data_IF_880945065083
#
_entry.id   IF_880945065083
#
_cell.length_a   1.000
_cell.length_b   1.000
_cell.length_c   1.000
_cell.angle_alpha   90.00
_cell.angle_beta   90.00
_cell.angle_gamma   90.00
#
_symmetry.space_group_name_H-M   'P 1'
#
loop_
_entity.id
_entity.type
_entity.pdbx_description
1 polymer ?
#
# COMPACT_ATOMS: atom_id res chain seq x y z
N UNK A 1 10.44 29.01 42.64
CA UNK A 1 11.58 27.74 41.70
C UNK A 1 10.85 26.53 41.31
N UNK A 2 10.15 26.73 40.59
CA UNK A 2 10.21 26.12 39.40
C UNK A 2 10.78 24.69 39.08
N UNK A 3 10.07 23.91 39.11
CA UNK A 3 10.56 22.95 38.33
C UNK A 3 9.20 21.86 37.97
N UNK A 4 9.01 22.44 36.36
CA UNK A 4 8.29 22.37 35.53
C UNK A 4 9.26 20.86 34.91
N UNK A 5 7.94 20.04 35.00
CA UNK A 5 8.27 19.09 33.94
C UNK A 5 8.04 18.74 32.61
N UNK A 6 9.05 19.34 31.80
CA UNK A 6 8.91 19.44 30.46
C UNK A 6 8.80 18.20 29.88
N UNK A 7 7.35 17.85 29.10
CA UNK A 7 7.50 16.11 28.71
C UNK A 7 8.14 16.77 26.98
N UNK A 8 8.98 16.12 27.25
CA UNK A 8 9.96 15.54 25.87
C UNK A 8 9.10 14.81 25.52
N UNK A 9 8.42 15.33 24.36
CA UNK A 9 7.10 14.95 23.66
C UNK A 9 7.87 13.93 22.92
N UNK A 10 7.67 12.40 23.41
CA UNK A 10 8.35 11.90 22.29
C UNK A 10 7.68 11.60 21.06
N UNK A 11 8.48 10.56 19.77
CA UNK A 11 8.14 10.54 18.45
C UNK A 11 7.32 9.17 19.50
N UNK A 12 5.71 9.27 18.41
CA UNK A 12 4.84 8.67 18.82
C UNK A 12 5.30 7.05 18.15
N UNK A 13 4.78 6.02 18.83
CA UNK A 13 5.09 4.87 18.22
C UNK A 13 4.37 4.45 17.19
N UNK A 14 4.40 4.09 16.12
CA UNK A 14 4.11 3.78 14.51
C UNK A 14 3.92 1.87 14.32
N UNK A 15 2.06 1.66 14.52
CA UNK A 15 2.03 0.48 14.30
C UNK A 15 1.78 0.44 12.67
N UNK A 16 1.94 -0.81 12.10
CA UNK A 16 1.53 -1.08 10.92
C UNK A 16 0.71 -2.53 11.17
N UNK A 17 -0.75 -2.21 11.28
CA UNK A 17 -1.87 -3.47 10.95
C UNK A 17 -1.92 -4.13 9.76
N UNK A 18 -0.71 -4.65 9.49
CA UNK A 18 -0.66 -5.43 7.58
C UNK A 18 0.62 -6.03 7.01
N UNK A 19 -0.03 -7.48 7.31
CA UNK A 19 1.26 -8.25 6.65
C UNK A 19 1.87 -7.96 5.33
N UNK A 20 1.24 -7.35 4.43
CA UNK A 20 1.99 -7.21 3.08
C UNK A 20 3.24 -6.61 2.91
N UNK A 21 3.81 -7.35 2.50
CA UNK A 21 5.43 -6.78 2.01
C UNK A 21 5.49 -5.38 1.85
N UNK A 22 5.01 -5.25 0.35
CA UNK A 22 4.63 -3.67 0.07
C UNK A 22 4.19 -2.67 0.64
N UNK A 23 3.34 -2.37 1.68
CA UNK A 23 2.54 -1.63 2.53
C UNK A 23 3.90 -1.44 4.00
N UNK A 24 4.94 -2.66 3.74
CA UNK A 24 6.27 -2.22 4.82
C UNK A 24 7.20 -1.64 3.98
N UNK A 25 7.32 -2.03 3.08
CA UNK A 25 8.64 -1.39 2.00
C UNK A 25 8.14 -0.05 1.49
N UNK A 26 6.54 0.51 1.19
CA UNK A 26 6.45 1.74 0.98
C UNK A 26 6.25 2.79 2.26
N UNK A 27 5.97 2.21 3.38
CA UNK A 27 5.95 3.28 4.86
C UNK A 27 7.34 3.06 4.93
N UNK A 28 8.29 2.33 4.83
CA UNK A 28 9.64 2.67 4.87
C UNK A 28 10.32 3.54 4.37
N UNK A 29 9.98 3.79 2.85
CA UNK A 29 10.56 4.82 1.80
C UNK A 29 9.94 6.31 2.65
N UNK A 30 9.17 6.27 3.47
CA UNK A 30 8.58 7.58 4.38
C UNK A 30 10.09 7.93 5.79
N UNK A 31 11.08 6.77 5.57
CA UNK A 31 11.61 7.19 6.74
C UNK A 31 10.99 7.19 8.27
N UNK A 32 10.27 6.18 8.51
CA UNK A 32 9.12 6.77 9.67
C UNK A 32 9.19 5.10 10.03
N UNK A 33 9.89 5.29 11.64
CA UNK A 33 10.21 3.73 12.15
C UNK A 33 8.81 3.58 12.62
N UNK A 34 8.43 1.93 12.26
CA UNK A 34 7.37 1.05 12.83
C UNK A 34 7.62 -0.30 12.95
N UNK A 35 6.46 -0.76 13.69
CA UNK A 35 7.00 -2.54 14.05
C UNK A 35 5.63 -2.94 13.06
N UNK A 36 5.42 -3.97 12.77
CA UNK A 36 4.30 -4.83 11.61
C UNK A 36 3.84 -5.78 13.16
N UNK A 37 2.41 -5.41 13.24
CA UNK A 37 1.74 -6.66 13.78
C UNK A 37 0.34 -6.88 13.32
N UNK A 38 -0.25 -8.63 12.82
CA UNK A 38 -1.32 -8.33 12.77
C UNK A 38 -2.13 -8.35 13.56
N UNK A 39 -3.75 -8.51 13.52
CA UNK A 39 -5.05 -8.66 14.18
C UNK A 39 -4.92 -10.16 14.58
N UNK A 40 -4.88 -11.17 13.60
CA UNK A 40 -4.87 -12.30 13.44
C UNK A 40 -6.51 -12.63 13.98
N UNK A 41 -7.20 -11.74 13.58
CA UNK A 41 -8.97 -11.91 13.82
C UNK A 41 -9.16 -11.77 12.05
N UNK A 42 -10.11 -12.31 11.36
CA UNK A 42 -10.82 -12.54 10.62
C UNK A 42 -11.71 -11.12 10.09
N UNK A 43 -11.24 -10.46 8.72
CA UNK A 43 -12.15 -9.11 8.95
C UNK A 43 -13.18 -9.40 7.75
N UNK A 44 -14.25 -9.52 8.43
CA UNK A 44 -15.30 -9.45 7.06
C UNK A 44 -16.39 -8.05 7.32
N UNK A 45 -16.99 -7.91 6.47
CA UNK A 45 -18.11 -6.70 6.15
C UNK A 45 -18.93 -7.00 5.24
N UNK A 46 -19.53 -6.60 5.15
CA UNK A 46 -21.14 -6.70 4.55
C UNK A 46 -21.34 -5.44 3.23
N UNK A 47 -20.65 -4.54 3.73
CA UNK A 47 -20.44 -3.21 2.43
C UNK A 47 -20.47 -4.13 1.05
N UNK A 48 -20.66 -3.47 -0.08
CA UNK A 48 -20.84 -3.78 -1.21
C UNK A 48 -20.28 -2.65 -2.37
N UNK A 49 -20.28 -0.94 -1.81
CA UNK A 49 -20.06 -0.64 -2.37
C UNK A 49 -18.45 -0.46 -2.70
N UNK A 50 -17.33 -0.34 -3.80
CA UNK A 50 -16.30 -0.87 -3.59
C UNK A 50 -15.31 0.56 -2.73
N UNK A 51 -15.79 1.51 -2.98
CA UNK A 51 -14.63 2.65 -1.81
C UNK A 51 -15.19 2.70 -0.58
N UNK A 52 -17.04 2.36 -0.24
CA UNK A 52 -16.90 2.26 1.43
C UNK A 52 -16.15 0.96 2.23
N UNK A 53 -16.38 -0.08 1.28
CA UNK A 53 -15.66 -1.45 1.69
C UNK A 53 -14.25 -1.47 1.98
N UNK A 54 -13.78 -0.57 0.73
CA UNK A 54 -12.12 -0.45 0.88
C UNK A 54 -11.67 0.63 2.10
N UNK A 55 -12.21 0.84 2.67
CA UNK A 55 -12.11 2.32 4.02
C UNK A 55 -12.41 1.40 5.11
N UNK A 56 -13.58 0.66 5.35
CA UNK A 56 -14.09 -0.01 6.30
C UNK A 56 -13.13 -1.65 6.52
N UNK A 57 -12.79 -2.07 5.88
CA UNK A 57 -11.68 -2.61 5.83
C UNK A 57 -10.20 -2.51 6.44
N UNK A 58 -10.27 -1.08 5.65
CA UNK A 58 -8.68 -0.55 6.03
C UNK A 58 -9.19 -0.18 8.17
N UNK A 59 -9.94 0.41 8.06
CA UNK A 59 -10.89 0.51 9.54
C UNK A 59 -10.40 -0.45 10.78
N UNK A 60 -11.10 -1.82 10.25
CA UNK A 60 -11.10 -3.02 11.11
C UNK A 60 -9.95 -3.37 11.34
N UNK A 61 -8.82 -2.90 10.08
CA UNK A 61 -7.63 -4.05 10.69
C UNK A 61 -6.85 -2.94 11.30
N UNK A 62 -6.84 -1.78 11.36
CA UNK A 62 -6.52 -0.31 12.56
C UNK A 62 -7.13 -0.92 13.51
N UNK A 63 -8.07 -0.95 14.22
CA UNK A 63 -8.65 -1.26 15.39
C UNK A 63 -8.64 -2.04 16.03
N UNK A 64 -8.45 -3.12 15.07
CA UNK A 64 -8.18 -4.77 16.32
C UNK A 64 -6.65 -4.61 16.68
N UNK A 65 -5.70 -3.90 16.02
CA UNK A 65 -4.25 -3.66 16.30
C UNK A 65 -4.21 -2.53 17.66
N UNK A 66 -4.83 -1.78 17.80
CA UNK A 66 -5.03 -0.57 18.22
C UNK A 66 -5.45 -0.76 19.94
N UNK A 67 -6.64 -1.38 19.53
CA UNK A 67 -6.95 -1.87 21.02
C UNK A 67 -6.08 -2.39 22.13
N UNK A 68 -4.82 -3.20 21.41
CA UNK A 68 -3.69 -3.20 22.19
C UNK A 68 -2.88 -2.70 22.43
N UNK A 69 -2.21 -1.45 22.04
CA UNK A 69 -1.53 -0.40 21.90
C UNK A 69 -2.19 1.62 22.09
N UNK A 70 -2.97 1.45 22.80
CA UNK A 70 -3.49 2.52 23.46
C UNK A 70 -3.05 3.67 23.21
N UNK A 71 -1.45 3.81 23.56
CA UNK A 71 -0.74 5.08 22.66
C UNK A 71 0.27 5.02 21.51
N UNK A 72 -0.02 3.76 20.69
CA UNK A 72 0.38 4.11 19.83
C UNK A 72 -0.07 4.91 18.42
N UNK A 73 0.35 4.92 17.48
CA UNK A 73 -0.44 5.63 16.18
C UNK A 73 -0.62 4.18 15.49
N UNK A 74 -1.42 3.47 14.94
CA UNK A 74 -1.71 2.56 14.54
C UNK A 74 -2.31 2.82 12.86
N UNK A 75 -1.85 2.10 11.75
CA UNK A 75 -2.29 2.31 10.33
C UNK A 75 -2.76 1.01 9.92
N UNK A 76 -3.88 0.87 9.36
CA UNK A 76 -4.51 -0.38 9.05
C UNK A 76 -4.81 0.23 7.40
N UNK A 77 -4.45 -0.76 6.29
CA UNK A 77 -4.58 -0.79 5.08
C UNK A 77 -5.73 -1.38 4.34
N UNK A 78 -6.70 -1.37 2.89
CA UNK A 78 -7.36 -2.31 2.34
C UNK A 78 -7.13 -2.12 1.28
N UNK A 79 -7.52 -3.41 0.14
CA UNK A 79 -7.43 -3.07 -0.98
C UNK A 79 -8.51 -3.91 -1.54
N UNK A 80 -9.44 -2.98 -2.61
CA UNK A 80 -10.47 -3.70 -2.86
C UNK A 80 -10.59 -3.54 -4.67
N UNK A 81 -10.69 -4.04 -5.34
CA UNK A 81 -10.60 -4.39 -6.98
C UNK A 81 -11.73 -3.68 -7.42
N UNK A 82 -13.07 -2.95 -8.49
CA UNK A 82 -14.07 -3.72 -8.88
C UNK A 82 -13.70 -3.10 -10.56
N UNK A 83 -14.93 -3.92 -11.09
CA UNK A 83 -14.92 -3.94 -12.36
C UNK A 83 -16.85 -3.63 -13.03
N UNK A 84 -16.91 -2.18 -13.92
CA UNK A 84 -18.06 -2.39 -13.94
C UNK A 84 -19.15 -2.83 -13.07
N UNK A 85 -18.88 -2.19 -11.47
CA UNK A 85 -19.44 -2.40 -10.39
C UNK A 85 -19.24 -3.65 -10.00
N UNK A 86 -18.60 -4.30 -10.06
CA UNK A 86 -18.51 -6.13 -9.57
C UNK A 86 -17.17 -6.03 -8.64
N UNK A 87 -17.21 -6.79 -8.18
CA UNK A 87 -16.00 -6.65 -6.67
C UNK A 87 -15.43 -7.89 -7.08
N UNK A 88 -14.00 -7.61 -7.22
CA UNK A 88 -12.95 -8.63 -7.93
C UNK A 88 -12.01 -9.04 -6.79
N UNK A 89 -12.29 -10.03 -5.83
CA UNK A 89 -11.47 -10.61 -4.67
C UNK A 89 -10.46 -11.26 -4.98
N UNK A 90 -9.97 -12.22 -4.02
CA UNK A 90 -8.77 -13.12 -4.21
C UNK A 90 -9.26 -14.25 -5.59
N UNK A 91 -8.71 -14.51 -6.68
CA UNK A 91 -9.45 -15.49 -7.66
C UNK A 91 -8.69 -16.96 -6.70
N UNK A 92 -9.66 -18.19 -6.43
CA UNK A 92 -10.03 -19.07 -6.08
C UNK A 92 -8.88 -20.26 -6.63
N UNK A 93 -8.46 -19.82 -7.85
CA UNK A 93 -7.52 -20.95 -8.72
C UNK A 93 -7.15 -20.00 -9.56
N UNK A 94 -6.44 -20.90 -10.80
CA UNK A 94 -5.71 -20.26 -11.84
C UNK A 94 -6.77 -20.39 -12.49
N UNK A 95 -8.06 -21.22 -13.05
CA UNK A 95 -8.96 -21.05 -13.93
C UNK A 95 -9.92 -19.66 -13.51
N UNK A 96 -10.33 -19.48 -12.31
CA UNK A 96 -10.85 -17.94 -11.91
C UNK A 96 -9.82 -17.15 -12.51
N UNK A 97 -8.46 -16.74 -12.10
CA UNK A 97 -7.34 -16.09 -11.91
C UNK A 97 -7.64 -15.86 -13.81
N UNK A 98 -7.45 -16.54 -14.52
CA UNK A 98 -7.41 -16.83 -15.99
C UNK A 98 -8.91 -15.53 -16.04
N UNK A 99 -10.08 -16.10 -16.21
CA UNK A 99 -11.32 -15.44 -15.92
C UNK A 99 -11.10 -13.79 -15.71
N UNK A 100 -10.47 -13.79 -14.70
CA UNK A 100 -10.72 -12.48 -14.15
C UNK A 100 -9.85 -12.19 -15.36
N UNK A 101 -8.24 -11.91 -15.67
CA UNK A 101 -7.47 -11.54 -16.78
C UNK A 101 -8.25 -11.10 -17.99
N UNK A 102 -9.25 -12.18 -18.23
CA UNK A 102 -10.40 -12.11 -19.45
C UNK A 102 -11.18 -10.83 -19.51
N UNK A 103 -11.74 -10.92 -18.13
CA UNK A 103 -12.77 -9.71 -17.81
C UNK A 103 -11.87 -8.28 -18.34
N UNK A 104 -11.09 -8.26 -17.57
CA UNK A 104 -10.26 -6.86 -17.87
C UNK A 104 -9.73 -6.65 -18.91
N UNK A 105 -8.81 -7.63 -19.24
CA UNK A 105 -8.19 -7.40 -20.89
C UNK A 105 -9.16 -6.09 -21.49
N UNK A 106 -8.42 -5.05 -22.07
CA UNK A 106 -8.88 -3.90 -23.07
C UNK A 106 -9.51 -3.39 -22.45
N UNK A 107 -10.11 -3.34 -20.95
CA UNK A 107 -10.93 -2.76 -20.03
C UNK A 107 -10.17 -1.61 -18.94
N UNK A 108 -10.86 -0.52 -18.39
CA UNK A 108 -10.62 0.16 -17.40
C UNK A 108 -11.68 -0.88 -16.13
N UNK A 109 -10.40 -0.62 -15.16
CA UNK A 109 -10.97 -1.04 -13.82
C UNK A 109 -10.31 -0.15 -12.86
N UNK A 110 -11.31 -0.23 -11.71
CA UNK A 110 -11.24 0.73 -10.37
C UNK A 110 -10.39 -0.33 -9.44
N UNK A 111 -9.33 0.23 -8.91
CA UNK A 111 -8.51 -0.06 -7.74
C UNK A 111 -8.63 1.27 -6.64
N UNK A 112 -9.57 0.62 -5.27
CA UNK A 112 -9.21 1.24 -3.87
C UNK A 112 -8.73 1.15 -3.19
N UNK A 113 -8.08 1.77 -2.43
CA UNK A 113 -7.47 1.28 -1.65
C UNK A 113 -7.42 2.64 -0.12
N UNK A 114 -8.23 2.16 0.91
CA UNK A 114 -8.87 2.35 2.24
C UNK A 114 -7.20 2.51 3.43
N UNK A 115 -6.74 3.40 3.84
CA UNK A 115 -6.23 3.58 4.92
C UNK A 115 -6.99 4.24 6.31
N UNK A 116 -6.86 3.82 7.23
CA UNK A 116 -7.21 4.48 8.61
C UNK A 116 -6.02 4.43 9.35
N UNK A 117 -6.14 5.35 10.50
CA UNK A 117 -5.51 5.98 11.09
C UNK A 117 -5.67 5.57 12.76
N UNK A 118 -5.41 4.77 13.35
CA UNK A 118 -5.82 4.81 14.87
C UNK A 118 -4.60 5.75 15.95
N UNK A 119 -5.02 6.54 16.45
CA UNK A 119 -4.75 7.12 17.90
C UNK A 119 -5.26 7.60 18.96
N UNK A 120 -5.00 7.17 19.90
CA UNK A 120 -5.41 7.46 20.92
C UNK A 120 -7.07 7.26 20.69
N UNK A 121 -8.06 8.19 21.14
CA UNK A 121 -9.42 8.26 20.71
C UNK A 121 -9.93 8.93 18.93
N UNK A 122 -8.67 9.52 18.67
CA UNK A 122 -8.94 9.96 17.04
C UNK A 122 -8.65 8.68 16.18
N UNK A 123 -9.63 8.90 14.91
CA UNK A 123 -9.69 7.86 13.67
C UNK A 123 -10.12 8.63 13.17
N UNK A 124 -8.95 8.41 12.21
CA UNK A 124 -9.11 9.20 10.50
C UNK A 124 -8.83 7.83 9.51
N UNK A 125 -10.31 7.66 8.23
CA UNK A 125 -10.25 7.16 7.13
C UNK A 125 -10.49 7.83 5.62
N UNK A 126 -9.54 7.61 4.90
CA UNK A 126 -9.34 7.77 3.37
C UNK A 126 -9.37 6.70 2.43
N UNK A 127 -9.95 7.09 1.33
CA UNK A 127 -9.66 6.13 0.38
C UNK A 127 -9.14 6.87 -0.84
N UNK A 128 -8.15 6.39 -1.79
CA UNK A 128 -7.97 6.38 -2.94
C UNK A 128 -8.28 5.50 -3.88
N UNK A 129 -8.64 6.07 -4.63
CA UNK A 129 -9.07 5.92 -5.56
C UNK A 129 -7.67 5.44 -7.56
N UNK A 130 -7.85 4.47 -8.11
CA UNK A 130 -7.00 4.98 -9.18
C UNK A 130 -7.80 3.79 -10.29
N UNK A 131 -7.83 4.55 -11.83
CA UNK A 131 -8.26 3.73 -12.67
C UNK A 131 -6.99 2.87 -13.31
N UNK A 132 -7.39 1.57 -13.62
CA UNK A 132 -6.04 0.98 -14.59
C UNK A 132 -7.01 0.22 -15.69
N UNK A 133 -6.19 0.71 -16.80
CA UNK A 133 -6.40 0.69 -18.12
C UNK A 133 -5.16 -1.01 -18.30
N UNK A 134 -6.14 -2.23 -19.18
CA UNK A 134 -5.22 -3.37 -19.20
C UNK A 134 -5.29 -3.11 -20.78
N UNK A 135 -4.09 -3.16 -21.48
CA UNK A 135 -4.32 -3.82 -22.72
C UNK A 135 -5.25 -4.51 -23.18
N UNK A 136 -5.39 -4.65 -24.71
CA UNK A 136 -5.61 -6.22 -24.91
C UNK A 136 -4.54 -7.30 -24.72
N UNK A 137 -4.90 -8.34 -24.12
CA UNK A 137 -4.18 -9.53 -24.15
C UNK A 137 -4.94 -10.34 -24.73
N UNK A 138 -4.05 -11.60 -25.52
CA UNK A 138 -4.20 -12.89 -25.98
C UNK A 138 -4.15 -14.06 -24.83
N UNK A 139 -4.73 -15.06 -25.34
CA UNK A 139 -5.08 -16.21 -24.40
C UNK A 139 -4.15 -16.94 -23.96
N UNK A 140 -2.74 -16.53 -24.69
CA UNK A 140 -1.47 -17.27 -24.26
C UNK A 140 -1.07 -16.32 -23.46
N UNK A 141 -0.99 -14.56 -23.37
CA UNK A 141 -0.71 -13.90 -22.21
C UNK A 141 -1.46 -14.52 -20.93
N UNK A 142 -2.51 -14.50 -20.90
CA UNK A 142 -4.24 -15.05 -19.85
C UNK A 142 -3.29 -15.89 -19.58
N UNK A 143 -2.86 -17.52 -20.33
CA UNK A 143 -2.97 -18.75 -19.48
C UNK A 143 -1.22 -18.68 -18.60
N UNK A 144 -0.23 -17.79 -19.59
CA UNK A 144 1.11 -17.48 -18.96
C UNK A 144 1.11 -17.29 -17.95
N UNK A 145 0.27 -15.65 -17.60
CA UNK A 145 0.25 -15.31 -16.38
C UNK A 145 -0.77 -15.92 -14.93
N UNK A 146 -2.01 -16.88 -15.30
CA UNK A 146 -2.45 -17.32 -14.47
C UNK A 146 -1.54 -18.46 -14.06
N UNK A 147 -1.06 -19.21 -14.71
CA UNK A 147 0.09 -20.29 -14.47
C UNK A 147 1.14 -19.71 -13.40
N UNK A 148 1.27 -18.52 -13.73
CA UNK A 148 2.61 -18.21 -12.48
C UNK A 148 2.17 -18.19 -11.20
N UNK A 149 1.05 -18.13 -10.69
CA UNK A 149 0.50 -18.09 -9.64
C UNK A 149 0.34 -16.83 -9.15
N UNK A 150 1.05 -15.81 -9.95
CA UNK A 150 1.60 -14.25 -8.92
C UNK A 150 0.20 -13.45 -8.43
N UNK A 151 -1.33 -13.83 -9.48
CA UNK A 151 -2.67 -12.73 -9.14
C UNK A 151 -3.55 -14.27 -7.87
N UNK A 152 -2.71 -14.91 -7.75
CA UNK A 152 -3.57 -15.88 -6.89
C UNK A 152 -4.21 -14.54 -5.10
N UNK A 153 -3.08 -14.61 -4.94
CA UNK A 153 -3.39 -13.58 -3.54
C UNK A 153 -3.40 -12.14 -3.16
N UNK A 154 -4.07 -11.79 -4.47
CA UNK A 154 -4.21 -10.24 -4.85
C UNK A 154 -5.67 -9.94 -5.60
N UNK A 155 -6.60 -9.22 -4.72
CA UNK A 155 -7.53 -8.59 -5.33
C UNK A 155 -7.41 -8.09 -6.96
N UNK A 156 -8.58 -8.97 -7.40
CA UNK A 156 -8.52 -8.73 -9.30
C UNK A 156 -7.83 -9.49 -9.76
N UNK A 157 -7.06 -10.17 -9.51
CA UNK A 157 -6.33 -11.58 -10.06
C UNK A 157 -4.74 -11.01 -10.35
N UNK A 158 -4.28 -9.86 -10.36
CA UNK A 158 -2.77 -9.10 -10.64
C UNK A 158 -2.47 -8.17 -9.58
N UNK A 159 -1.09 -7.98 -10.01
CA UNK A 159 -0.84 -7.19 -9.22
C UNK A 159 0.18 -6.11 -10.36
N UNK A 160 0.12 -4.89 -10.15
CA UNK A 160 0.81 -4.10 -10.81
C UNK A 160 2.46 -3.86 -10.64
N UNK A 161 3.38 -5.04 -10.00
CA UNK A 161 4.79 -5.20 -10.03
C UNK A 161 4.98 -6.69 -10.57
N UNK A 162 5.88 -6.69 -10.81
CA UNK A 162 6.52 -7.84 -11.45
C UNK A 162 6.07 -8.29 -12.75
N UNK A 163 5.38 -9.71 -12.84
CA UNK A 163 4.83 -9.97 -14.26
C UNK A 163 3.54 -8.99 -14.52
N UNK A 164 2.82 -8.77 -13.23
CA UNK A 164 1.78 -8.13 -13.74
C UNK A 164 1.35 -6.67 -14.55
N UNK A 165 3.09 -6.14 -14.06
CA UNK A 165 3.34 -4.57 -14.85
C UNK A 165 2.98 -4.87 -16.61
N UNK A 166 3.36 -6.30 -17.42
CA UNK A 166 3.60 -6.40 -18.64
C UNK A 166 1.99 -6.68 -19.26
N UNK A 167 0.78 -6.50 -17.92
CA UNK A 167 -0.71 -6.52 -18.18
C UNK A 167 -1.29 -5.27 -18.59
N UNK A 168 -0.38 -3.93 -17.77
CA UNK A 168 -1.10 -2.45 -17.58
C UNK A 168 -0.80 -1.95 -18.79
N UNK A 169 -1.50 -0.63 -19.43
CA UNK A 169 -1.13 -0.20 -20.61
C UNK A 169 -1.32 1.12 -19.81
N UNK A 170 -2.15 1.67 -18.88
CA UNK A 170 -2.15 3.01 -17.97
C UNK A 170 -2.14 2.84 -17.00
N UNK A 171 -2.21 3.79 -16.39
CA UNK A 171 -2.57 3.96 -14.91
C UNK A 171 -2.74 5.42 -14.47
N UNK A 172 -4.37 5.73 -14.11
CA UNK A 172 -4.63 7.30 -13.96
C UNK A 172 -5.06 7.31 -12.76
N UNK A 173 -4.40 8.25 -11.74
CA UNK A 173 -4.04 8.09 -10.17
C UNK A 173 -3.11 7.69 -9.59
N UNK A 174 -3.19 7.52 -8.18
CA UNK A 174 -1.51 6.97 -7.65
C UNK A 174 -1.33 5.41 -7.63
N UNK A 175 -0.42 5.70 -8.27
CA UNK A 175 0.47 4.44 -8.26
C UNK A 175 0.56 3.11 -7.45
N UNK A 176 0.93 4.44 -6.22
CA UNK A 176 1.22 3.54 -4.86
C UNK A 176 -0.55 3.12 -4.07
N UNK A 177 -1.36 3.86 -4.72
CA UNK A 177 -2.92 3.26 -4.32
C UNK A 177 -3.17 1.63 -5.21
N UNK A 178 -2.43 1.79 -6.10
CA UNK A 178 -2.88 0.57 -7.00
C UNK A 178 -1.70 -0.55 -6.63
N UNK A 179 -0.79 -0.46 -6.06
CA UNK A 179 0.37 -1.08 -4.90
C UNK A 179 -0.16 -1.68 -4.05
N UNK A 180 -1.28 -0.73 -3.18
CA UNK A 180 -2.15 -1.01 -2.30
C UNK A 180 -1.73 -0.04 -0.58
N UNK A 181 -1.00 0.86 -1.02
CA UNK A 181 -0.74 2.08 0.01
C UNK A 181 -0.47 3.42 -0.39
N UNK A 182 -1.60 4.08 -0.77
CA UNK A 182 -1.37 5.27 -1.84
C UNK A 182 -0.55 6.50 -0.43
N UNK A 183 0.70 6.43 -1.08
CA UNK A 183 1.48 7.36 -0.11
C UNK A 183 0.92 8.59 0.07
N UNK A 184 0.43 9.24 -0.55
CA UNK A 184 0.02 10.84 -0.38
C UNK A 184 -1.26 10.76 0.28
N UNK A 185 -2.08 9.56 0.91
CA UNK A 185 -2.95 9.76 2.20
C UNK A 185 -2.62 9.60 3.31
N UNK A 186 -1.42 8.29 3.49
CA UNK A 186 -0.56 7.99 4.42
C UNK A 186 0.13 9.19 5.13
N UNK A 187 0.44 9.75 4.48
CA UNK A 187 1.63 11.14 4.52
C UNK A 187 0.23 11.89 5.32
N UNK A 188 -0.63 12.20 4.64
CA UNK A 188 -1.51 13.17 5.44
C UNK A 188 -1.82 12.76 6.44
N UNK A 189 -2.40 11.41 6.84
CA UNK A 189 -2.96 11.05 7.90
C UNK A 189 -1.98 10.71 9.13
N UNK A 190 -0.66 10.50 8.65
CA UNK A 190 0.36 10.40 9.83
C UNK A 190 0.87 11.77 10.38
N UNK A 191 0.62 13.01 9.27
CA UNK A 191 0.93 14.05 9.94
C UNK A 191 -0.22 14.72 11.14
N UNK A 192 -1.43 14.33 10.49
CA UNK A 192 -2.36 14.28 11.28
C UNK A 192 -2.48 13.77 12.88
N UNK A 193 -1.79 12.53 13.06
CA UNK A 193 -1.51 11.76 14.12
C UNK A 193 -0.29 12.46 14.91
N UNK A 194 0.76 13.26 14.53
CA UNK A 194 1.64 13.91 15.02
C UNK A 194 3.04 12.62 14.93
N UNK A 195 2.91 12.25 13.73
CA UNK A 195 4.55 11.46 13.34
C UNK A 195 4.44 12.17 12.15
N UNK A 196 6.31 12.63 12.38
CA UNK A 196 6.46 12.95 11.26
C UNK A 196 7.39 11.92 10.34
N UNK A 197 7.36 12.64 9.13
CA UNK A 197 7.58 11.83 7.48
C UNK A 197 8.68 12.28 7.35
N UNK A 198 9.69 11.51 7.38
CA UNK A 198 10.98 12.09 6.59
C UNK A 198 11.99 13.04 7.76
N UNK A 199 12.13 12.38 8.78
CA UNK A 199 13.31 13.39 10.00
C UNK A 199 14.13 14.02 9.51
N UNK A 200 14.21 15.57 9.71
CA UNK A 200 14.72 16.09 9.43
C UNK A 200 16.30 15.94 9.24
N UNK A 201 16.51 15.08 9.42
CA UNK A 201 18.43 14.31 9.30
C UNK A 201 18.42 13.32 8.26
N UNK A 202 18.50 13.91 6.93
CA UNK A 202 18.85 13.05 6.22
C UNK A 202 20.15 13.70 5.85
N UNK A 203 21.26 12.16 5.86
CA UNK A 203 22.14 12.33 5.31
C UNK A 203 22.05 12.28 3.68
N UNK A 204 22.45 13.23 3.00
CA UNK A 204 22.58 12.88 1.87
C UNK A 204 23.30 12.45 0.77
N UNK A 205 22.19 11.37 0.26
CA UNK A 205 23.13 10.57 -0.62
C UNK A 205 23.80 11.17 -1.84
N UNK A 206 24.43 12.00 -1.54
CA UNK A 206 25.10 12.62 -2.89
C UNK A 206 26.81 12.18 -2.75
N UNK A 207 27.15 12.22 -1.50
CA UNK A 207 29.05 11.65 -1.25
C UNK A 207 29.46 10.07 -1.57
N UNK A 208 28.39 9.34 -2.51
CA UNK A 208 28.96 7.74 -2.27
C UNK A 208 28.97 7.87 -4.02
N UNK A 209 29.15 8.36 -4.67
CA UNK A 209 29.24 8.34 -6.58
C UNK A 209 30.78 8.41 -6.99
N UNK A 210 31.74 7.63 -6.09
CA UNK A 210 33.01 7.13 -6.34
C UNK A 210 33.49 7.95 -7.86
N UNK A 211 34.22 8.81 -7.49
CA UNK A 211 35.16 9.38 -8.74
C UNK A 211 35.53 8.50 -9.55
N UNK A 212 35.20 8.24 -10.94
CA UNK A 212 35.99 7.17 -11.86
C UNK A 212 37.35 7.84 -11.54
N UNK A 213 38.55 7.31 -11.47
CA UNK A 213 40.11 7.82 -11.32
C UNK A 213 40.22 8.25 -12.76
N UNK A 214 40.58 9.09 -12.81
CA UNK A 214 41.31 9.56 -14.50
C UNK A 214 41.85 8.73 -15.08
N UNK A 215 42.00 8.68 -15.95
CA UNK A 215 42.65 7.82 -17.29
C UNK A 215 44.04 9.13 -17.28
N UNK A 216 45.01 8.08 -16.21
CA UNK A 216 46.79 8.84 -16.41
C UNK A 216 46.71 9.11 -17.60
N UNK A 217 47.11 10.29 -17.29
CA UNK A 217 48.21 11.05 -18.59
C UNK A 217 49.65 10.22 -18.55
N UNK A 218 50.02 9.46 -19.76
CA UNK A 218 51.18 8.58 -19.96
C UNK A 218 52.43 9.86 -19.96
N UNK A 219 53.18 9.89 -19.34
CA UNK A 219 54.21 11.00 -19.66
C UNK A 219 55.58 10.64 -20.71
N UNK A 220 56.09 11.11 -21.98
CA UNK A 220 56.68 11.03 -22.51
C UNK A 220 56.85 9.66 -23.25
#
# INVERSE_FOLDING_TARGET
MEGGAGTRGGVPEVVLASGSPRRRELLGLLGVEFRVQLSGEAEESAETDPHALAGELALLKARAVAAAHPQAVVIGADTVVASGGTLLGKPADAAENAAFLRALSGRIHQVYTGVAVVSGDQTEVEVARADVTFRALSDAEVAYYAQSGEGLDKAGGYGIQALGMALVERVEGEYSAVVGFPLSVVIRLLRRAGVTVWNEALPHRGDEVQAAPDPEVSPA
#
